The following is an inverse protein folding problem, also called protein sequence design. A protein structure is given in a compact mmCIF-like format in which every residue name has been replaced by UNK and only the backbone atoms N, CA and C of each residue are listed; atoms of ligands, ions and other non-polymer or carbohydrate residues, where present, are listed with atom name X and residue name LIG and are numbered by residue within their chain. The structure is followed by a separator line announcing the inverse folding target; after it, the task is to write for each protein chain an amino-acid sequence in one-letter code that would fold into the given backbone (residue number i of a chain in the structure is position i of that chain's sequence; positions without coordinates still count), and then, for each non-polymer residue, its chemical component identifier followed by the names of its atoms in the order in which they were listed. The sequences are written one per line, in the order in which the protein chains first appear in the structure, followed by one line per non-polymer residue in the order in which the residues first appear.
data_IF_788582398058
#
_entry.id   IF_788582398058
#
_cell.length_a   1.000
_cell.length_b   1.000
_cell.length_c   1.000
_cell.angle_alpha   90.00
_cell.angle_beta   90.00
_cell.angle_gamma   90.00
#
_symmetry.space_group_name_H-M   'P 1'
#
loop_
_entity.id
_entity.type
_entity.pdbx_description
1 polymer ?
#
# COMPACT_ATOMS: atom_id res chain seq x y z
N UNK A 1 6.21 24.06 -19.49
CA UNK A 1 6.76 23.03 -18.83
C UNK A 1 5.02 22.52 -17.98
N UNK A 2 4.34 21.36 -18.20
CA UNK A 2 2.94 21.04 -17.59
C UNK A 2 3.10 20.87 -16.02
N UNK A 3 2.68 21.59 -15.05
CA UNK A 3 2.42 21.47 -13.95
C UNK A 3 2.04 20.13 -13.48
N UNK A 4 2.81 19.44 -12.34
CA UNK A 4 2.06 17.90 -12.15
C UNK A 4 1.11 17.93 -11.49
N UNK A 5 -0.32 17.24 -11.75
CA UNK A 5 -1.85 17.09 -11.11
C UNK A 5 -1.38 17.13 -9.88
N UNK A 6 -1.53 18.22 -8.82
CA UNK A 6 -2.15 18.10 -7.03
C UNK A 6 -2.11 16.81 -6.70
N UNK A 7 -2.84 15.76 -7.41
CA UNK A 7 -3.25 14.34 -6.61
C UNK A 7 -2.39 13.66 -7.00
N UNK A 8 -1.57 13.76 -8.07
CA UNK A 8 -0.14 12.68 -8.45
C UNK A 8 0.87 13.18 -7.67
N UNK A 9 1.28 14.53 -7.16
CA UNK A 9 1.91 14.77 -6.14
C UNK A 9 2.04 14.35 -4.83
N UNK A 10 0.85 14.65 -4.94
CA UNK A 10 0.27 14.29 -3.32
C UNK A 10 0.63 12.29 -2.87
N UNK A 11 0.29 11.76 -3.81
CA UNK A 11 0.69 10.24 -4.09
C UNK A 11 1.46 10.14 -3.96
N UNK A 12 2.93 10.62 -4.74
CA UNK A 12 3.93 10.34 -4.04
C UNK A 12 4.47 10.69 -2.91
N UNK A 13 4.27 11.71 -2.59
CA UNK A 13 4.03 12.29 -1.01
C UNK A 13 4.20 11.28 -0.26
N UNK A 14 2.75 10.83 -0.35
CA UNK A 14 1.84 9.67 0.68
C UNK A 14 2.54 8.79 0.58
N UNK A 15 3.06 8.08 -0.37
CA UNK A 15 4.35 7.07 -0.66
C UNK A 15 5.42 6.80 0.13
N UNK A 16 6.15 8.07 0.10
CA UNK A 16 7.57 8.45 0.74
C UNK A 16 7.29 8.37 1.91
N UNK A 17 5.95 9.09 2.63
CA UNK A 17 5.82 9.08 4.17
C UNK A 17 5.29 7.37 4.58
N UNK A 18 4.65 6.98 3.73
CA UNK A 18 3.98 5.19 4.47
C UNK A 18 5.55 4.81 4.09
N UNK A 19 6.53 4.78 3.20
CA UNK A 19 7.87 3.84 3.26
C UNK A 19 8.46 4.57 4.17
N UNK A 20 9.01 5.82 4.72
CA UNK A 20 9.63 5.71 5.70
C UNK A 20 8.71 5.58 7.55
N UNK A 21 7.46 5.41 7.41
CA UNK A 21 6.74 5.13 8.28
C UNK A 21 6.82 3.36 8.81
N UNK A 22 7.03 3.06 7.73
CA UNK A 22 6.99 1.19 7.78
C UNK A 22 8.51 0.90 8.19
N UNK A 23 9.77 1.38 7.23
CA UNK A 23 11.30 1.53 7.68
C UNK A 23 11.16 1.66 9.17
N UNK A 24 10.63 2.69 10.15
CA UNK A 24 10.65 2.55 11.38
C UNK A 24 10.21 1.56 12.07
N UNK A 25 9.13 1.23 11.71
CA UNK A 25 8.55 0.04 12.08
C UNK A 25 9.56 -1.69 11.69
N UNK A 26 10.77 -1.28 11.28
CA UNK A 26 11.81 -2.69 10.76
C UNK A 26 11.19 -3.35 9.66
N UNK A 27 10.49 -2.57 8.29
CA UNK A 27 9.78 -3.30 7.38
C UNK A 27 11.28 -3.00 6.60
N UNK A 28 11.85 -3.52 5.25
CA UNK A 28 12.80 -3.05 4.66
C UNK A 28 12.35 -3.29 2.91
N UNK A 29 12.72 -2.18 2.63
CA UNK A 29 12.37 -1.87 0.90
C UNK A 29 13.07 -2.50 -0.18
N UNK A 30 11.83 -3.39 -0.88
CA UNK A 30 12.54 -4.11 -1.84
C UNK A 30 12.66 -3.32 -3.05
N UNK A 31 11.46 -2.58 -3.71
CA UNK A 31 10.74 -2.72 -4.63
C UNK A 31 10.11 -1.27 -4.12
N UNK A 32 9.72 -0.22 -5.27
CA UNK A 32 8.51 0.76 -5.01
C UNK A 32 8.33 0.84 -6.40
N UNK A 33 7.15 1.03 -6.83
CA UNK A 33 6.37 1.22 -7.53
C UNK A 33 6.53 0.31 -9.14
N UNK A 34 6.34 -1.27 -8.07
CA UNK A 34 6.58 -2.23 -9.22
C UNK A 34 5.39 -2.92 -9.67
N UNK A 35 5.74 -2.54 -11.25
CA UNK A 35 4.76 -2.80 -12.58
C UNK A 35 5.29 -4.41 -12.54
N UNK A 36 3.38 -5.11 -12.51
CA UNK A 36 3.36 -6.44 -12.62
C UNK A 36 2.09 -6.64 -14.03
N UNK A 37 2.40 -7.45 -14.66
CA UNK A 37 1.26 -8.16 -15.02
C UNK A 37 -0.31 -7.66 -14.24
N UNK A 38 -0.52 -8.18 -13.47
CA UNK A 38 -1.55 -8.59 -12.67
C UNK A 38 -2.08 -7.12 -12.04
N UNK A 39 -1.23 -6.37 -11.57
CA UNK A 39 -1.06 -4.96 -10.60
C UNK A 39 -0.09 -4.61 -10.73
N UNK A 40 -0.52 -3.48 -10.18
CA UNK A 40 0.93 -1.99 -9.71
C UNK A 40 1.07 -2.28 -8.32
N UNK A 41 1.83 -2.33 -7.64
CA UNK A 41 2.51 -2.63 -5.79
C UNK A 41 3.39 -1.44 -5.87
N UNK A 42 2.70 -0.53 -5.02
CA UNK A 42 3.35 0.90 -4.16
C UNK A 42 4.53 0.72 -3.97
N UNK A 43 4.70 -0.35 -2.88
CA UNK A 43 5.73 -0.77 -2.18
C UNK A 43 5.84 -1.88 -2.39
N UNK A 44 6.93 -2.72 -2.26
CA UNK A 44 7.23 -3.98 -2.24
C UNK A 44 8.22 -4.12 -0.71
N UNK A 45 8.03 -4.60 0.32
CA UNK A 45 8.63 -4.53 1.50
C UNK A 45 8.91 -6.14 1.82
N UNK A 46 9.86 -5.95 2.87
CA UNK A 46 9.65 -7.45 3.70
C UNK A 46 9.85 -7.26 5.24
N UNK A 47 9.50 -7.73 5.92
CA UNK A 47 9.15 -7.81 7.41
C UNK A 47 9.57 -9.44 7.31
N UNK A 48 10.68 -9.05 8.12
CA UNK A 48 11.13 -10.42 8.83
C UNK A 48 11.65 -11.39 7.37
N UNK A 49 10.51 -12.33 7.43
CA UNK A 49 10.79 -13.36 6.30
C UNK A 49 9.42 -12.91 5.49
N UNK A 50 8.89 -11.82 5.69
CA UNK A 50 7.74 -12.04 5.03
C UNK A 50 7.47 -10.94 4.39
N UNK A 51 7.48 -11.34 2.56
CA UNK A 51 7.41 -10.29 1.80
C UNK A 51 5.74 -9.66 2.14
N UNK A 52 5.28 -8.07 1.75
CA UNK A 52 4.47 -7.95 2.24
C UNK A 52 4.69 -6.64 1.10
N UNK A 53 2.99 -6.53 0.70
CA UNK A 53 2.59 -6.00 -0.84
C UNK A 53 2.18 -4.77 0.04
N UNK A 54 2.44 -3.58 -0.01
CA UNK A 54 1.77 -2.71 0.57
C UNK A 54 0.99 -1.43 -0.46
N UNK A 55 0.04 -0.93 -0.59
CA UNK A 55 -0.69 -0.31 -0.62
C UNK A 55 -1.30 1.06 -0.14
N UNK A 56 -0.95 2.43 -1.02
CA UNK A 56 -0.65 3.26 0.04
C UNK A 56 -2.21 4.41 -0.60
N UNK A 57 -2.53 4.79 -0.33
CA UNK A 57 -3.85 5.62 -0.12
C UNK A 57 -3.70 6.87 0.65
N UNK A 58 -3.67 8.07 -0.42
CA UNK A 58 -3.38 9.26 0.27
C UNK A 58 -4.79 10.33 0.13
N UNK A 59 -5.42 10.99 0.76
CA UNK A 59 -6.29 11.99 0.81
C UNK A 59 -6.04 12.65 1.81
N UNK A 60 -7.33 13.92 1.86
CA UNK A 60 -7.46 14.57 2.49
C UNK A 60 -8.24 14.25 3.70
N UNK A 61 -7.80 14.49 5.06
CA UNK A 61 -8.48 13.93 6.13
C UNK A 61 -9.81 14.66 6.41
N UNK A 62 -10.65 13.83 6.02
CA UNK A 62 -12.22 13.88 6.44
C UNK A 62 -13.00 13.51 7.94
N UNK A 63 -12.13 13.16 8.80
CA UNK A 63 -12.63 12.47 10.16
C UNK A 63 -12.53 11.49 10.17
N UNK A 64 -12.53 10.64 11.68
CA UNK A 64 -12.25 9.56 12.01
C UNK A 64 -12.67 8.51 11.20
N UNK A 65 -13.59 8.40 10.70
CA UNK A 65 -14.57 7.15 9.88
C UNK A 65 -14.14 7.15 8.55
N UNK A 66 -13.25 8.11 7.93
CA UNK A 66 -13.35 7.91 6.63
C UNK A 66 -11.86 7.21 6.23
N UNK A 67 -12.15 6.17 5.13
CA UNK A 67 -11.23 5.01 5.03
C UNK A 67 -11.49 4.83 3.72
N UNK A 68 -11.04 5.60 2.35
CA UNK A 68 -11.02 4.94 1.11
C UNK A 68 -10.48 3.89 0.79
N UNK A 69 -8.99 3.46 1.21
CA UNK A 69 -8.00 2.32 1.30
C UNK A 69 -8.68 1.23 1.55
N UNK A 70 -9.91 0.99 2.22
CA UNK A 70 -10.94 0.20 2.77
C UNK A 70 -11.69 -0.55 2.20
N UNK A 71 -12.10 0.60 1.20
CA UNK A 71 -13.15 0.32 -0.07
C UNK A 71 -12.26 -0.22 -1.29
N UNK A 72 -12.18 -1.53 -1.21
CA UNK A 72 -11.93 -2.13 -2.60
C UNK A 72 -12.58 -3.41 -3.18
N UNK A 73 -12.77 -3.90 -4.18
CA UNK A 73 -12.96 -4.57 -4.77
C UNK A 73 -12.74 -6.42 -4.76
N UNK A 74 -13.88 -7.27 -4.96
CA UNK A 74 -13.10 -8.21 -5.69
C UNK A 74 -12.50 -9.09 -6.10
N UNK A 75 -12.25 -8.21 -7.56
CA UNK A 75 -11.59 -8.12 -8.60
C UNK A 75 -10.17 -7.41 -8.36
N UNK A 76 -10.19 -6.33 -7.07
CA UNK A 76 -8.74 -5.89 -6.86
C UNK A 76 -8.30 -7.07 -5.82
N UNK A 77 -8.65 -7.93 -5.24
CA UNK A 77 -8.14 -9.19 -4.63
C UNK A 77 -7.86 -10.05 -5.22
N UNK A 78 -8.20 -10.22 -6.34
CA UNK A 78 -7.93 -11.44 -7.44
C UNK A 78 -6.92 -11.13 -7.84
N UNK A 79 -6.71 -9.38 -8.85
CA UNK A 79 -5.40 -8.92 -8.73
C UNK A 79 -4.06 -9.05 -8.56
N UNK A 80 -4.94 -8.83 -7.22
CA UNK A 80 -3.03 -8.50 -6.50
C UNK A 80 -2.98 -10.31 -5.61
N UNK A 81 -3.75 -11.50 -5.64
CA UNK A 81 -3.47 -12.03 -6.00
C UNK A 81 -2.50 -12.90 -7.03
N UNK A 82 -2.98 -12.48 -8.11
CA UNK A 82 -2.12 -13.17 -9.16
C UNK A 82 -0.87 -12.39 -9.06
N UNK A 83 -0.53 -11.06 -8.77
CA UNK A 83 0.71 -9.99 -8.33
C UNK A 83 1.33 -11.51 -7.34
N UNK A 84 0.92 -12.25 -6.58
CA UNK A 84 1.92 -12.59 -5.62
C UNK A 84 2.54 -13.69 -6.60
N UNK A 85 1.79 -14.19 -7.39
CA UNK A 85 2.17 -15.60 -8.29
C UNK A 85 2.97 -15.25 -9.17
N UNK A 86 3.20 -14.05 -9.25
CA UNK A 86 3.93 -13.37 -10.45
C UNK A 86 5.56 -12.93 -9.38
N UNK A 87 5.43 -12.43 -8.63
CA UNK A 87 6.58 -12.08 -7.50
C UNK A 87 7.25 -13.51 -7.00
N UNK A 88 6.15 -14.77 -6.94
CA UNK A 88 6.87 -16.16 -6.58
C UNK A 88 7.58 -16.49 -7.47
N UNK A 89 7.86 -16.24 -8.65
CA UNK A 89 8.61 -16.74 -10.34
C UNK A 89 9.76 -15.42 -10.05
N UNK A 90 9.25 -14.51 -9.75
CA UNK A 90 10.75 -13.34 -9.71
C UNK A 90 11.72 -13.53 -8.67
N UNK A 91 10.96 -14.19 -7.16
CA UNK A 91 11.97 -14.30 -6.49
C UNK A 91 12.76 -15.65 -6.46
N UNK A 92 11.20 -16.59 -7.26
CA UNK A 92 12.05 -17.95 -6.98
C UNK A 92 12.03 -19.01 -5.71
N UNK A 93 11.04 -18.47 -5.15
CA UNK A 93 10.83 -19.61 -3.95
C UNK A 93 9.04 -19.10 -3.40
N UNK A 94 8.70 -20.21 -3.57
CA UNK A 94 6.94 -20.38 -3.35
C UNK A 94 7.08 -20.74 -1.60
N UNK A 95 7.52 -20.90 -0.94
CA UNK A 95 7.72 -20.65 0.18
C UNK A 95 7.45 -19.67 1.26
N UNK A 96 7.57 -18.58 0.23
CA UNK A 96 7.42 -17.53 1.44
C UNK A 96 6.20 -16.80 1.42
N UNK A 97 6.21 -16.86 2.71
CA UNK A 97 4.37 -16.05 3.01
C UNK A 97 4.98 -14.67 2.41
N UNK A 98 3.37 -14.26 2.02
CA UNK A 98 3.11 -12.77 1.37
C UNK A 98 1.83 -12.41 2.07
N UNK A 99 2.03 -11.17 2.54
CA UNK A 99 0.64 -10.26 2.92
C UNK A 99 0.56 -9.30 2.35
N UNK A 100 -0.23 -8.56 2.37
CA UNK A 100 -0.86 -7.59 1.83
C UNK A 100 -1.42 -6.55 2.72
N UNK A 101 -0.67 -5.22 2.86
CA UNK A 101 -1.19 -3.98 3.64
C UNK A 101 -1.34 -2.69 2.89
N UNK A 102 -2.20 -2.27 4.06
CA UNK A 102 -2.59 -0.91 3.33
C UNK A 102 -1.79 0.19 4.50
N UNK A 103 -1.75 0.96 4.01
CA UNK A 103 -1.27 2.51 4.41
C UNK A 103 -2.19 3.49 3.81
N UNK A 104 -3.06 4.14 4.63
CA UNK A 104 -3.71 5.50 4.65
C UNK A 104 -2.57 6.79 5.18
N UNK A 105 -2.60 7.63 4.47
CA UNK A 105 -1.99 9.31 4.40
C UNK A 105 -2.90 10.22 4.64
N UNK A 106 -3.44 10.68 5.16
CA UNK A 106 -4.43 11.35 5.49
C UNK A 106 -3.55 12.87 5.48
N UNK A 107 -3.83 14.15 4.56
CA UNK A 107 -3.63 15.43 4.93
C UNK A 107 -4.38 16.41 5.06
N UNK A 108 -3.43 16.92 5.97
CA UNK A 108 -4.55 18.42 6.87
C UNK A 108 -3.94 20.06 6.88
N UNK A 109 -4.37 20.69 7.80
CA UNK A 109 -3.49 21.58 7.58
C UNK A 109 -1.97 21.38 8.08
N UNK A 110 -1.69 20.94 8.84
CA UNK A 110 -0.67 20.23 9.43
C UNK A 110 0.20 19.07 8.62
N UNK A 111 0.99 18.82 8.10
CA UNK A 111 1.20 17.84 7.07
C UNK A 111 2.04 16.69 7.76
N UNK A 112 1.89 15.74 7.85
CA UNK A 112 0.85 14.51 7.69
C UNK A 112 -0.45 15.11 8.75
N UNK A 113 -1.37 14.71 8.64
CA UNK A 113 -2.41 14.83 9.44
C UNK A 113 -2.06 13.53 10.11
N UNK A 114 -2.51 12.73 9.10
CA UNK A 114 -2.88 10.79 10.62
C UNK A 114 -2.43 9.83 9.32
N UNK A 115 -1.90 8.54 9.66
CA UNK A 115 -1.19 7.23 8.85
C UNK A 115 -2.07 6.36 9.72
N UNK A 116 -2.68 5.57 8.85
CA UNK A 116 -3.32 4.31 9.54
C UNK A 116 -2.55 3.10 8.65
N UNK A 117 -2.16 2.00 9.58
CA UNK A 117 -1.67 0.99 8.74
C UNK A 117 -2.27 0.15 8.88
N UNK A 118 -2.88 -0.73 8.53
CA UNK A 118 -3.84 -2.26 8.36
C UNK A 118 -2.84 -3.07 7.89
N UNK A 119 -2.26 -4.07 8.49
CA UNK A 119 -1.65 -5.22 8.32
C UNK A 119 -2.57 -6.03 7.61
N UNK A 120 -2.94 -7.00 6.66
CA UNK A 120 -3.25 -8.50 6.08
C UNK A 120 -4.74 -7.00 5.99
N UNK A 121 -4.87 -6.22 5.15
CA UNK A 121 -6.01 -5.38 5.23
C UNK A 121 -7.36 -5.76 4.53
N UNK A 122 -7.13 -7.25 3.65
CA UNK A 122 -8.46 -7.40 3.36
C UNK A 122 -9.31 -8.42 3.86
N UNK A 123 -8.83 -8.74 5.33
CA UNK A 123 -9.85 -8.91 6.53
C UNK A 123 -10.73 -7.79 7.09
N UNK A 124 -10.28 -6.70 6.92
CA UNK A 124 -11.13 -5.42 7.24
C UNK A 124 -12.18 -5.30 6.34
N UNK A 125 -12.42 -6.10 5.24
CA UNK A 125 -13.51 -5.08 4.03
C UNK A 125 -15.25 -5.33 4.58
N UNK A 126 -15.68 -6.33 5.95
CA UNK A 126 -16.71 -6.19 6.38
C UNK A 126 -16.89 -4.96 7.40
N UNK A 127 -15.85 -4.28 7.71
CA UNK A 127 -15.99 -3.48 8.76
C UNK A 127 -16.03 -1.76 7.79
N UNK A 128 -16.22 -1.72 6.71
CA UNK A 128 -16.34 -0.77 5.74
C UNK A 128 -17.73 -0.66 5.31
N UNK A 129 -18.90 -1.72 5.47
CA UNK A 129 -19.86 -1.71 4.81
C UNK A 129 -21.34 -0.93 5.81
#
# INVERSE_FOLDING_TARGET
MKKEAAHIRRGRIGERIARNFLERRGFELLERNLKLHSAEIDLLMRDGATFVLVEVKSAHYRGEDYHPGLNYSDEQKIRQRRAVHELIRKYGDADFPFRHDLVEVFFGRLFPAKIEHYPDYYRYKNLTN
#
